data_IF_427775794522
#
_entry.id   IF_427775794522
#
_cell.length_a   1.000
_cell.length_b   1.000
_cell.length_c   1.000
_cell.angle_alpha   90.00
_cell.angle_beta   90.00
_cell.angle_gamma   90.00
#
_symmetry.space_group_name_H-M   'P 1'
#
loop_
_entity.id
_entity.type
_entity.pdbx_description
1 polymer ?
#
# COMPACT_ATOMS: atom_id res chain seq x y z
N UNK A 1 14.08 -26.23 -5.90
CA UNK A 1 14.97 -25.00 -5.37
C UNK A 1 14.84 -24.56 -6.22
N UNK A 2 14.23 -23.35 -5.80
CA UNK A 2 14.70 -21.40 -6.22
C UNK A 2 16.12 -21.70 -6.33
N UNK A 3 16.58 -20.83 -7.53
CA UNK A 3 17.95 -20.53 -8.42
C UNK A 3 18.53 -19.45 -7.15
N UNK A 4 19.48 -18.98 -6.87
CA UNK A 4 20.42 -17.95 -6.14
C UNK A 4 19.57 -16.29 -6.84
N UNK A 5 19.29 -16.57 -8.45
CA UNK A 5 19.07 -15.22 -8.60
C UNK A 5 17.63 -15.44 -8.79
N UNK A 6 16.83 -16.31 -7.96
CA UNK A 6 15.20 -16.07 -8.17
C UNK A 6 15.11 -15.16 -6.56
N UNK A 7 15.71 -15.72 -5.90
CA UNK A 7 16.02 -15.77 -3.90
C UNK A 7 16.15 -13.85 -4.19
N UNK A 8 17.16 -13.75 -4.74
CA UNK A 8 17.35 -12.26 -4.88
C UNK A 8 16.97 -11.65 -5.67
N UNK A 9 16.37 -11.60 -6.34
CA UNK A 9 14.95 -10.60 -7.22
C UNK A 9 13.81 -11.09 -6.61
N UNK A 10 13.12 -11.73 -5.17
CA UNK A 10 12.19 -11.72 -4.44
C UNK A 10 13.02 -10.49 -3.46
N UNK A 11 13.92 -11.34 -2.69
CA UNK A 11 14.26 -9.98 -1.42
C UNK A 11 14.10 -8.76 -2.00
N UNK A 12 15.20 -8.06 -3.43
CA UNK A 12 14.33 -6.94 -3.78
C UNK A 12 13.42 -6.32 -4.70
N UNK A 13 12.85 -7.06 -4.48
CA UNK A 13 10.93 -7.07 -4.45
C UNK A 13 10.28 -6.47 -3.06
N UNK A 14 10.55 -7.35 -2.16
CA UNK A 14 10.38 -6.85 -0.96
C UNK A 14 10.50 -6.00 -0.09
N UNK A 15 11.94 -5.61 -0.30
CA UNK A 15 13.25 -4.59 0.00
C UNK A 15 12.73 -3.01 -0.34
N UNK A 16 12.12 -3.17 -1.75
CA UNK A 16 10.91 -1.80 -2.70
C UNK A 16 9.97 -1.81 -1.96
N UNK A 17 9.03 -2.72 -1.93
CA UNK A 17 7.64 -2.82 -1.43
C UNK A 17 8.30 -2.16 0.08
N UNK A 18 9.15 -2.60 0.74
CA UNK A 18 9.19 -2.02 1.99
C UNK A 18 9.20 -0.68 2.07
N UNK A 19 10.44 0.11 1.28
CA UNK A 19 11.01 1.24 1.06
C UNK A 19 9.38 2.20 0.43
N UNK A 20 8.85 1.67 -0.42
CA UNK A 20 7.83 2.52 -0.66
C UNK A 20 6.58 2.89 0.57
N UNK A 21 6.59 1.44 1.28
CA UNK A 21 5.44 1.75 2.59
C UNK A 21 6.20 2.78 3.35
N UNK A 22 7.21 3.13 3.50
CA UNK A 22 7.90 4.24 4.26
C UNK A 22 7.77 5.91 3.73
N UNK A 23 7.38 6.06 2.37
CA UNK A 23 7.08 7.27 1.89
C UNK A 23 5.58 7.32 1.78
N UNK A 24 4.37 6.44 2.11
CA UNK A 24 2.75 7.12 2.70
C UNK A 24 3.47 7.77 3.59
N UNK A 25 1.67 8.88 3.66
CA UNK A 25 1.71 9.09 4.77
C UNK A 25 1.03 8.47 5.83
N UNK A 26 0.73 8.62 7.35
CA UNK A 26 -0.03 7.56 8.45
C UNK A 26 -1.25 7.37 7.93
N UNK A 27 -2.24 8.35 7.14
CA UNK A 27 -3.33 8.29 6.66
C UNK A 27 -3.61 7.21 5.66
N UNK A 28 -2.33 7.31 4.47
CA UNK A 28 -1.96 6.53 3.28
C UNK A 28 -2.04 4.99 3.83
N UNK A 29 -1.11 4.83 4.72
CA UNK A 29 -0.76 3.55 5.55
C UNK A 29 -1.89 2.74 5.81
N UNK A 30 -3.08 3.65 7.03
CA UNK A 30 -3.78 3.19 7.36
C UNK A 30 -5.09 2.87 6.68
N UNK A 31 -5.09 3.45 5.73
CA UNK A 31 -6.59 3.32 4.78
C UNK A 31 -6.16 2.32 3.67
N UNK A 32 -4.95 1.98 3.40
CA UNK A 32 -4.30 0.38 2.74
C UNK A 32 -4.69 -0.57 3.66
N UNK A 33 -4.03 -0.42 4.81
CA UNK A 33 -4.02 -1.48 6.18
C UNK A 33 -5.50 -1.84 6.27
N UNK A 34 -6.44 -1.44 6.61
CA UNK A 34 -7.77 -1.64 6.36
C UNK A 34 -8.65 -2.06 4.82
N UNK A 35 -8.02 -1.15 3.65
CA UNK A 35 -8.42 -1.87 2.93
C UNK A 35 -7.97 -3.57 2.75
N UNK A 36 -6.57 -3.76 2.87
CA UNK A 36 -6.17 -5.35 2.60
C UNK A 36 -6.70 -5.95 4.02
N UNK A 37 -7.34 -5.48 5.02
CA UNK A 37 -7.96 -6.08 5.84
C UNK A 37 -9.44 -6.57 5.11
N UNK A 38 -9.77 -6.34 4.10
CA UNK A 38 -11.09 -6.48 3.42
C UNK A 38 -12.55 -5.14 3.38
N UNK A 39 -12.01 -4.23 4.25
CA UNK A 39 -13.06 -3.42 4.57
C UNK A 39 -13.22 -2.27 2.97
N UNK A 40 -14.62 -2.27 2.93
CA UNK A 40 -14.90 -0.95 1.89
C UNK A 40 -14.85 -0.04 2.35
N UNK A 41 -14.27 0.91 0.82
CA UNK A 41 -14.06 2.22 1.44
C UNK A 41 -15.31 3.07 2.31
N UNK A 42 -16.27 2.62 2.64
CA UNK A 42 -17.35 3.55 3.65
C UNK A 42 -17.24 3.05 4.93
N UNK A 43 -16.81 1.68 5.28
CA UNK A 43 -16.60 1.07 6.46
C UNK A 43 -15.39 2.42 6.96
N UNK A 44 -14.30 2.38 6.15
CA UNK A 44 -12.81 2.77 6.18
C UNK A 44 -13.29 4.20 6.62
N UNK A 45 -13.95 5.01 6.00
CA UNK A 45 -14.23 5.65 6.42
C UNK A 45 -14.88 6.15 7.70
N UNK A 46 -15.95 5.56 7.58
CA UNK A 46 -16.67 5.16 9.09
C UNK A 46 -15.74 5.09 10.51
N UNK A 47 -14.84 4.01 9.93
CA UNK A 47 -13.18 3.68 11.18
C UNK A 47 -12.79 5.04 11.14
N UNK A 48 -12.40 5.92 10.19
CA UNK A 48 -11.14 6.68 10.62
C UNK A 48 -11.65 8.12 10.49
N UNK A 49 -13.21 8.38 10.67
CA UNK A 49 -13.82 9.14 10.73
C UNK A 49 -13.72 10.51 9.59
N UNK A 50 -13.75 9.87 8.40
CA UNK A 50 -13.38 11.11 7.20
C UNK A 50 -14.33 10.42 6.13
N UNK A 51 -14.36 11.33 5.27
CA UNK A 51 -15.26 11.04 4.09
C UNK A 51 -15.31 10.04 3.27
N UNK A 52 -16.23 9.03 2.74
CA UNK A 52 -15.52 8.06 1.75
C UNK A 52 -14.74 8.49 0.69
N UNK A 53 -15.30 9.72 0.10
CA UNK A 53 -14.00 10.44 -1.22
C UNK A 53 -13.07 10.17 -0.74
N UNK A 54 -12.66 10.86 0.39
CA UNK A 54 -11.57 11.01 1.40
C UNK A 54 -10.54 9.63 1.06
N UNK A 55 -11.20 8.87 1.75
CA UNK A 55 -10.63 7.20 1.17
C UNK A 55 -10.39 6.80 -0.03
N UNK A 56 -11.12 7.15 -0.47
CA UNK A 56 -10.99 6.99 -2.33
C UNK A 56 -9.91 8.06 -2.70
N UNK A 57 -9.40 9.10 -2.55
CA UNK A 57 -8.73 9.68 -3.33
C UNK A 57 -7.36 9.26 -2.20
N UNK A 58 -7.02 8.85 -0.85
CA UNK A 58 -6.57 8.74 -0.35
C UNK A 58 -5.51 7.14 -0.75
N UNK A 59 -6.58 6.10 -0.75
CA UNK A 59 -6.13 4.64 -1.37
C UNK A 59 -5.55 4.99 -2.55
N UNK A 60 -6.08 5.84 -3.94
CA UNK A 60 -5.63 6.29 -4.95
C UNK A 60 -4.58 6.72 -4.89
N UNK A 61 -3.99 7.63 -3.97
CA UNK A 61 -2.77 8.57 -3.80
C UNK A 61 -1.87 7.57 -3.27
N UNK A 62 -1.85 6.36 -2.58
CA UNK A 62 -1.22 5.86 -1.74
C UNK A 62 -0.77 4.43 -2.86
N UNK A 63 -1.72 3.61 -3.71
CA UNK A 63 -1.50 2.61 -4.88
C UNK A 63 -0.64 3.20 -5.65
N UNK A 64 -0.55 4.73 -5.93
CA UNK A 64 0.67 5.09 -7.22
C UNK A 64 1.53 5.29 -6.67
N UNK A 65 1.64 5.35 -5.20
CA UNK A 65 3.33 5.87 -4.73
C UNK A 65 3.66 4.25 -4.45
N UNK A 66 3.11 3.39 -4.38
CA UNK A 66 3.21 2.35 -4.67
C UNK A 66 3.86 1.49 -5.64
N UNK A 67 2.93 1.94 -7.07
CA UNK A 67 3.08 1.52 -7.84
C UNK A 67 4.74 1.66 -8.45
N UNK A 68 4.70 3.53 -8.29
CA UNK A 68 5.97 3.83 -8.70
C UNK A 68 7.37 3.47 -8.44
N UNK A 69 7.02 2.56 -7.05
CA UNK A 69 8.14 2.36 -6.14
C UNK A 69 8.81 0.84 -6.25
N UNK A 70 7.87 0.40 -7.11
CA UNK A 70 7.69 -1.33 -6.90
C UNK A 70 7.70 -1.47 -8.51
N UNK A 71 7.58 -0.56 -9.42
CA UNK A 71 7.64 -1.14 -11.37
C UNK A 71 9.10 -0.50 -11.62
N UNK A 72 10.17 -1.14 -11.42
CA UNK A 72 11.50 -0.94 -12.05
C UNK A 72 12.11 -2.32 -12.43
#
# INVERSE_FOLDING_TARGET
DATPEQVMLESEKLRRFAAAIQLLTKSERECLLLRAGGLRYREIGEVLGIAISTVGETVERAMKKLAEKCNV
#
